data_IF_628947273991
#
_entry.id   IF_628947273991
#
_cell.length_a   1.000
_cell.length_b   1.000
_cell.length_c   1.000
_cell.angle_alpha   90.00
_cell.angle_beta   90.00
_cell.angle_gamma   90.00
#
_symmetry.space_group_name_H-M   'P 1'
#
loop_
_entity.id
_entity.type
_entity.pdbx_description
1 polymer ?
#
# COMPACT_ATOMS: atom_id res chain seq x y z
N UNK A 1 -31.70 22.35 -21.48
CA UNK A 1 -33.01 21.53 -20.72
C UNK A 1 -31.91 20.94 -20.39
N UNK A 2 -31.79 20.57 -19.12
CA UNK A 2 -30.03 19.66 -18.33
C UNK A 2 -30.83 18.80 -18.00
N UNK A 3 -30.44 17.27 -18.51
CA UNK A 3 -30.84 16.54 -18.18
C UNK A 3 -30.47 15.88 -16.78
N UNK A 4 -30.49 15.47 -15.84
CA UNK A 4 -30.39 15.10 -14.29
C UNK A 4 -29.96 14.08 -14.41
N UNK A 5 -28.93 13.30 -14.79
CA UNK A 5 -27.88 12.09 -14.85
C UNK A 5 -28.56 11.33 -13.27
N UNK A 6 -29.74 10.09 -13.63
CA UNK A 6 -30.11 9.57 -12.32
C UNK A 6 -29.13 8.73 -12.08
N UNK A 7 -28.59 8.93 -10.17
CA UNK A 7 -27.65 8.08 -9.56
C UNK A 7 -28.42 7.04 -9.20
N UNK A 8 -27.75 5.57 -9.09
CA UNK A 8 -28.02 4.42 -9.15
C UNK A 8 -28.62 3.80 -7.86
N UNK A 9 -29.67 3.52 -7.20
CA UNK A 9 -30.73 3.07 -6.67
C UNK A 9 -30.06 2.14 -5.73
N UNK A 10 -29.57 2.75 -4.52
CA UNK A 10 -28.79 2.08 -3.48
C UNK A 10 -29.84 1.57 -2.28
N UNK A 11 -29.45 0.43 -1.64
CA UNK A 11 -30.56 -0.01 -0.51
C UNK A 11 -30.18 1.23 0.93
N UNK A 12 -28.68 1.83 0.88
CA UNK A 12 -28.12 2.74 2.19
C UNK A 12 -29.30 3.99 1.89
N UNK A 13 -29.71 4.42 3.62
CA UNK A 13 -30.09 5.71 3.20
C UNK A 13 -29.32 7.39 2.78
N UNK A 14 -29.68 7.86 2.09
CA UNK A 14 -28.77 9.36 1.77
C UNK A 14 -28.48 10.04 2.55
N UNK A 15 -28.61 9.85 4.16
CA UNK A 15 -28.13 10.53 5.48
C UNK A 15 -26.58 9.93 5.81
N UNK A 16 -26.49 8.90 5.07
CA UNK A 16 -25.18 7.99 5.39
C UNK A 16 -24.17 8.47 4.68
N UNK A 17 -22.67 9.49 4.63
CA UNK A 17 -21.99 9.47 3.78
C UNK A 17 -21.50 8.49 3.05
N UNK A 18 -21.71 8.12 2.03
CA UNK A 18 -21.11 6.93 1.29
C UNK A 18 -19.42 7.37 1.44
N UNK A 19 -19.07 6.46 1.30
CA UNK A 19 -17.17 6.12 1.40
C UNK A 19 -16.98 6.14 0.46
N UNK A 20 -16.53 6.99 -0.59
CA UNK A 20 -15.89 6.77 -1.91
C UNK A 20 -14.78 6.27 -2.03
N UNK A 21 -13.89 6.02 -0.75
CA UNK A 21 -12.53 4.53 -0.69
C UNK A 21 -12.54 3.77 -2.07
N UNK A 22 -13.49 3.63 -2.02
CA UNK A 22 -14.09 2.21 -2.76
C UNK A 22 -13.62 2.88 -4.15
N UNK A 23 -14.03 4.08 -4.92
CA UNK A 23 -14.54 4.57 -5.88
C UNK A 23 -12.24 5.27 -6.18
N UNK A 24 -11.65 5.52 -5.15
CA UNK A 24 -10.47 5.78 -5.74
C UNK A 24 -9.60 4.35 -4.90
N UNK A 25 -9.93 3.23 -5.21
CA UNK A 25 -9.60 1.97 -4.65
C UNK A 25 -8.57 1.45 -6.44
N UNK A 26 -7.29 1.67 -5.72
CA UNK A 26 -6.27 1.02 -6.78
C UNK A 26 -5.98 -0.44 -6.69
N UNK A 27 -5.76 -1.36 -7.41
CA UNK A 27 -5.68 -2.80 -6.49
C UNK A 27 -4.30 -3.07 -6.89
N UNK A 28 -3.76 -2.31 -8.02
CA UNK A 28 -1.96 -2.15 -8.71
C UNK A 28 -1.28 -1.78 -7.30
N UNK A 29 -1.78 -1.25 -6.62
CA UNK A 29 -0.96 0.12 -5.62
C UNK A 29 -0.99 -1.06 -4.42
N UNK A 30 -1.87 -1.77 -4.51
CA UNK A 30 -1.96 -2.93 -2.82
C UNK A 30 -0.86 -3.77 -3.18
N UNK A 31 -1.37 -4.37 -4.31
CA UNK A 31 -0.09 -4.91 -5.07
C UNK A 31 1.38 -4.94 -4.67
N UNK A 32 1.54 -4.09 -4.98
CA UNK A 32 2.99 -3.79 -5.19
C UNK A 32 3.50 -3.19 -3.81
N UNK A 33 2.40 -2.61 -3.02
CA UNK A 33 2.83 -2.69 -1.46
C UNK A 33 2.79 -4.45 -0.55
N UNK A 34 2.02 -5.32 -1.45
CA UNK A 34 2.45 -6.95 -0.62
C UNK A 34 3.52 -7.48 -1.66
N UNK A 35 4.40 -7.13 -2.33
CA UNK A 35 5.24 -7.49 -3.51
C UNK A 35 6.53 -6.89 -2.60
N UNK A 36 6.45 -5.51 -2.00
CA UNK A 36 7.52 -4.99 -1.06
C UNK A 36 7.79 -5.28 -0.09
N UNK A 37 6.89 -5.81 0.70
CA UNK A 37 6.64 -6.32 2.31
C UNK A 37 7.43 -7.75 1.75
N UNK A 38 6.38 -8.80 0.86
CA UNK A 38 7.65 -9.74 0.73
C UNK A 38 9.54 -9.41 0.26
N UNK A 39 9.37 -8.90 -0.44
CA UNK A 39 10.92 -8.58 -1.25
C UNK A 39 11.89 -8.02 0.56
N UNK A 40 10.41 -7.11 1.40
CA UNK A 40 11.49 -6.58 2.97
C UNK A 40 11.80 -8.46 3.62
N UNK A 41 10.72 -8.97 3.88
CA UNK A 41 10.82 -10.20 4.46
C UNK A 41 11.80 -11.41 4.16
N UNK A 42 12.11 -11.10 2.58
CA UNK A 42 13.07 -12.26 1.89
C UNK A 42 14.71 -11.45 2.28
N UNK A 43 14.24 -9.97 2.35
CA UNK A 43 15.92 -9.61 2.44
C UNK A 43 16.34 -9.64 3.88
N UNK A 44 15.58 -9.51 4.98
CA UNK A 44 15.96 -9.88 5.80
C UNK A 44 16.37 -11.59 6.37
N UNK A 45 15.29 -12.63 5.71
CA UNK A 45 15.82 -13.76 5.80
C UNK A 45 17.18 -14.28 5.61
N UNK A 46 17.64 -13.68 4.11
CA UNK A 46 18.75 -13.42 3.24
C UNK A 46 19.89 -12.91 4.31
N UNK A 47 19.82 -11.54 4.61
CA UNK A 47 20.78 -11.15 5.65
C UNK A 47 21.16 -12.05 7.17
N UNK A 48 20.24 -12.61 7.39
CA UNK A 48 20.21 -13.42 9.16
C UNK A 48 21.29 -14.42 8.42
N UNK A 49 21.27 -15.58 7.29
CA UNK A 49 22.16 -16.43 6.72
C UNK A 49 23.15 -15.66 6.49
N UNK A 50 23.32 -14.85 5.85
CA UNK A 50 24.61 -14.41 4.58
C UNK A 50 25.98 -14.08 5.83
N UNK A 51 27.24 -14.47 5.16
CA UNK A 51 27.99 -14.38 5.98
C UNK A 51 29.36 -13.76 5.10
N UNK A 52 29.16 -13.82 3.84
CA UNK A 52 29.94 -13.04 2.90
C UNK A 52 29.76 -11.31 3.55
N UNK A 53 30.68 -10.45 3.94
CA UNK A 53 31.13 -9.02 4.01
C UNK A 53 30.49 -8.65 2.85
N UNK A 54 30.90 -8.45 1.67
CA UNK A 54 30.36 -7.82 0.29
C UNK A 54 28.63 -8.14 0.60
N UNK A 55 28.40 -9.07 0.37
CA UNK A 55 26.66 -9.83 0.38
C UNK A 55 25.70 -8.94 1.41
N UNK A 56 26.39 -8.88 2.65
CA UNK A 56 25.92 -8.31 3.92
C UNK A 56 25.72 -6.62 3.76
N UNK A 57 26.43 -6.35 2.98
CA UNK A 57 26.82 -4.82 2.86
C UNK A 57 25.60 -4.83 1.36
N UNK A 58 25.67 -5.69 0.38
CA UNK A 58 24.69 -5.19 -0.47
C UNK A 58 23.34 -5.51 -0.14
N UNK A 59 23.40 -6.53 1.17
CA UNK A 59 21.89 -6.77 1.55
C UNK A 59 21.04 -5.13 2.20
N UNK A 60 22.33 -4.62 2.96
CA UNK A 60 21.93 -3.48 3.46
C UNK A 60 21.55 -2.15 2.52
N UNK A 61 22.12 -2.12 1.29
CA UNK A 61 21.82 -1.41 0.61
C UNK A 61 20.13 -1.49 -0.24
N UNK A 62 20.01 -2.96 -0.31
CA UNK A 62 18.59 -3.47 -0.86
C UNK A 62 18.13 -3.11 0.15
N UNK A 63 18.14 -3.68 1.50
CA UNK A 63 17.04 -3.23 2.01
C UNK A 63 16.47 -1.57 1.97
N UNK A 64 17.57 -0.78 2.40
CA UNK A 64 16.93 0.75 2.35
C UNK A 64 16.61 1.22 1.18
N UNK A 65 16.50 0.03 -0.30
CA UNK A 65 16.43 1.16 -1.41
C UNK A 65 15.01 0.26 -1.12
N UNK A 66 14.37 -1.09 -0.69
CA UNK A 66 12.92 -1.38 -0.50
C UNK A 66 12.19 -0.92 0.44
N UNK A 67 12.95 -0.26 1.87
CA UNK A 67 12.14 0.48 2.77
C UNK A 67 11.65 2.23 2.23
N UNK A 68 12.73 2.65 1.25
CA UNK A 68 12.02 3.89 0.49
C UNK A 68 11.04 3.68 -0.18
N UNK A 69 11.15 2.63 -1.42
CA UNK A 69 9.60 1.90 -1.97
C UNK A 69 8.63 1.70 -1.21
N UNK A 70 8.58 1.43 0.37
CA UNK A 70 7.40 1.36 0.86
C UNK A 70 7.15 2.45 1.17
N UNK A 71 7.74 3.10 2.10
CA UNK A 71 7.71 4.63 2.82
C UNK A 71 6.81 5.37 1.41
N UNK A 72 7.30 5.14 -0.09
CA UNK A 72 6.76 5.92 -1.20
C UNK A 72 5.17 5.63 -1.17
N UNK A 73 5.01 3.99 -1.22
CA UNK A 73 3.58 3.62 -1.60
C UNK A 73 2.72 3.74 -0.73
N UNK A 74 3.25 3.63 0.78
CA UNK A 74 2.37 3.89 1.78
C UNK A 74 1.65 5.60 2.01
N UNK A 75 2.98 6.54 1.50
CA UNK A 75 2.26 8.22 1.10
C UNK A 75 1.48 8.13 -0.02
N UNK A 76 1.64 7.38 -0.96
CA UNK A 76 1.30 7.51 -2.83
C UNK A 76 -0.76 6.45 -1.70
N UNK A 77 -0.56 5.91 -0.99
CA UNK A 77 -2.14 5.61 -0.77
C UNK A 77 -2.63 6.43 0.23
N UNK A 78 -1.74 6.96 1.41
CA UNK A 78 -2.21 8.58 1.82
C UNK A 78 -3.10 9.58 1.19
N UNK A 79 -2.06 9.67 -0.17
CA UNK A 79 -2.74 11.25 -1.12
C UNK A 79 -3.95 10.43 -1.76
N UNK A 80 -4.23 9.67 -1.95
CA UNK A 80 -5.29 8.74 -2.78
C UNK A 80 -6.44 8.49 -1.64
N UNK A 81 -6.01 8.79 -0.37
CA UNK A 81 -7.06 8.64 0.82
C UNK A 81 -7.54 7.00 1.44
N UNK A 82 -6.78 6.35 0.66
CA UNK A 82 -6.87 4.57 1.06
C UNK A 82 -6.82 4.24 2.19
N UNK A 83 -7.57 4.57 3.09
CA UNK A 83 -7.69 4.63 5.04
C UNK A 83 -7.28 2.76 5.38
N UNK A 84 -8.34 2.19 4.67
CA UNK A 84 -8.44 0.88 4.39
C UNK A 84 -7.01 -0.22 4.20
N UNK A 85 -6.34 0.35 3.44
CA UNK A 85 -4.94 -0.32 2.68
C UNK A 85 -3.88 0.38 3.99
N UNK A 86 -3.98 1.45 4.51
CA UNK A 86 -3.08 2.04 5.29
C UNK A 86 -3.32 0.89 6.89
N UNK A 87 -4.19 1.09 7.04
CA UNK A 87 -4.43 0.14 8.23
C UNK A 87 -4.12 -1.26 8.01
N UNK A 88 -4.14 -2.04 7.05
CA UNK A 88 -3.86 -3.29 6.98
C UNK A 88 -1.94 -3.18 7.02
N UNK A 89 -1.59 -2.68 5.92
CA UNK A 89 -0.26 -2.56 5.98
C UNK A 89 0.96 -1.71 6.57
N UNK A 90 0.24 -1.03 7.49
CA UNK A 90 1.02 0.03 8.14
C UNK A 90 1.55 -1.02 9.54
N UNK A 91 3.02 -0.98 9.96
CA UNK A 91 3.00 -1.78 11.37
C UNK A 91 2.38 -1.21 12.22
N UNK A 92 1.54 -2.14 12.80
CA UNK A 92 1.86 -1.99 14.51
C UNK A 92 2.75 -1.77 15.10
N UNK A 93 3.11 -0.61 15.81
CA UNK A 93 4.35 0.01 16.46
C UNK A 93 4.84 -1.11 17.42
#
# INVERSE_FOLDING_TARGET
>A
MVQAAQKPQTLLSSRIPRDTEHERYHPELEEELKECLFCLRRNEMMFDLETDTDLIEQRIYERQALLARYRYLLSRARELGLHTILQKYQPLG
#
